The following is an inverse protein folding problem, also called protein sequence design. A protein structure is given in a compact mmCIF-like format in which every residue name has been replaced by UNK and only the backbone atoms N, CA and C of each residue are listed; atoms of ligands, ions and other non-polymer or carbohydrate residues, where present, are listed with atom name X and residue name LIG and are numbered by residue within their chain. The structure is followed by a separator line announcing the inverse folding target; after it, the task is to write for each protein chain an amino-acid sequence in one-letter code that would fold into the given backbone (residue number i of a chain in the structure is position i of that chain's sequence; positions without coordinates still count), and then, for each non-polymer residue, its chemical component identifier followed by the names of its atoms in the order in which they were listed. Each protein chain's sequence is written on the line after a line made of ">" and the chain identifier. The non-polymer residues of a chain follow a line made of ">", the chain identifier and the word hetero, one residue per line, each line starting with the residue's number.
data_IF_069000893702
#
_entry.id   IF_069000893702
#
_cell.length_a   1.000
_cell.length_b   1.000
_cell.length_c   1.000
_cell.angle_alpha   90.00
_cell.angle_beta   90.00
_cell.angle_gamma   90.00
#
_symmetry.space_group_name_H-M   'P 1'
#
loop_
_entity.id
_entity.type
_entity.pdbx_description
1 polymer ?
#
# COMPACT_ATOMS: atom_id res chain seq x y z
N UNK A 1 13.18 5.88 -27.12
CA UNK A 1 13.17 7.02 -26.03
C UNK A 1 14.52 6.75 -25.19
N UNK A 2 14.99 8.08 -24.94
CA UNK A 2 16.55 8.19 -23.89
C UNK A 2 16.04 7.17 -22.69
N UNK A 3 17.27 7.07 -21.96
CA UNK A 3 17.32 5.91 -21.26
C UNK A 3 17.18 7.01 -19.49
N UNK A 4 17.88 8.19 -19.88
CA UNK A 4 17.56 9.04 -18.80
C UNK A 4 15.93 10.06 -18.64
N UNK A 5 15.83 9.89 -20.08
CA UNK A 5 14.14 10.53 -19.91
C UNK A 5 13.12 9.57 -19.45
N UNK A 6 13.55 8.49 -19.37
CA UNK A 6 12.49 6.74 -18.51
C UNK A 6 12.79 6.65 -17.10
N UNK A 7 13.82 6.80 -16.58
CA UNK A 7 14.26 7.01 -15.38
C UNK A 7 13.68 7.85 -14.76
N UNK A 8 13.54 9.06 -15.70
CA UNK A 8 12.86 10.15 -14.75
C UNK A 8 11.31 10.14 -14.32
N UNK A 9 10.67 9.58 -15.81
CA UNK A 9 9.39 9.46 -15.61
C UNK A 9 9.14 8.40 -15.05
N UNK A 10 10.03 6.81 -14.72
CA UNK A 10 9.68 5.79 -13.62
C UNK A 10 9.89 6.30 -12.21
N UNK A 11 10.57 7.39 -12.21
CA UNK A 11 10.96 8.27 -10.59
C UNK A 11 9.45 8.36 -10.38
N UNK A 12 9.16 9.38 -10.96
CA UNK A 12 7.62 10.27 -11.11
C UNK A 12 6.63 9.77 -10.64
N UNK A 13 6.39 8.89 -11.44
CA UNK A 13 5.64 7.34 -11.21
C UNK A 13 6.09 6.66 -9.90
N UNK A 14 6.60 5.87 -9.59
CA UNK A 14 6.97 5.17 -8.38
C UNK A 14 6.54 6.32 -7.34
N UNK A 15 6.66 7.74 -7.22
CA UNK A 15 6.82 8.55 -6.28
C UNK A 15 5.01 8.56 -5.96
N UNK A 16 4.41 9.19 -7.00
CA UNK A 16 3.40 9.23 -7.29
C UNK A 16 2.37 7.79 -6.62
N UNK A 17 2.59 6.48 -7.22
CA UNK A 17 1.87 5.71 -7.06
C UNK A 17 2.38 4.98 -5.24
N UNK A 18 3.38 5.42 -5.01
CA UNK A 18 3.87 4.66 -3.39
C UNK A 18 3.18 5.60 -2.43
N UNK A 19 3.22 7.29 -2.76
CA UNK A 19 2.21 8.14 -1.86
C UNK A 19 0.87 8.24 -2.21
N UNK A 20 -0.01 7.83 -3.16
CA UNK A 20 -1.29 7.65 -3.60
C UNK A 20 -1.35 6.13 -2.60
N UNK A 21 -0.67 5.21 -2.88
CA UNK A 21 -1.25 3.51 -1.98
C UNK A 21 -0.92 4.23 0.00
N UNK A 22 -0.02 4.97 0.34
CA UNK A 22 0.28 5.03 1.31
C UNK A 22 -0.92 6.00 2.20
N UNK A 23 -1.43 7.25 1.24
CA UNK A 23 -2.40 7.71 1.52
C UNK A 23 -3.93 7.21 1.63
N UNK A 24 -4.14 6.44 0.54
CA UNK A 24 -5.44 5.58 0.50
C UNK A 24 -5.48 4.78 1.98
N UNK A 25 -4.48 4.34 2.17
CA UNK A 25 -4.29 3.01 2.81
C UNK A 25 -4.72 3.53 4.34
N UNK A 26 -3.92 4.84 4.70
CA UNK A 26 -4.44 5.63 6.02
C UNK A 26 -5.50 6.75 6.04
N UNK A 27 -6.17 7.55 5.02
CA UNK A 27 -7.11 7.85 5.04
C UNK A 27 -8.44 7.50 4.86
N UNK A 28 -8.38 6.10 3.94
CA UNK A 28 -9.96 5.43 3.44
C UNK A 28 -9.75 4.14 4.27
N UNK A 29 -11.31 3.98 4.68
CA UNK A 29 -11.31 2.24 5.00
C UNK A 29 -10.70 0.94 4.44
N UNK A 30 -10.01 0.09 5.06
CA UNK A 30 -8.99 -0.97 4.95
C UNK A 30 -10.43 -1.93 4.33
N UNK A 31 -11.29 -1.90 5.43
CA UNK A 31 -12.71 -2.91 4.71
C UNK A 31 -13.81 -2.36 5.71
N UNK A 32 -14.86 -2.14 4.73
CA UNK A 32 -16.30 -2.51 5.53
C UNK A 32 -16.71 -4.03 6.19
N UNK A 33 -17.66 -3.58 7.38
CA UNK A 33 -18.51 -4.53 7.55
C UNK A 33 -19.99 -4.61 7.57
N UNK A 34 -20.68 -5.82 8.09
CA UNK A 34 -21.90 -5.21 8.39
C UNK A 34 -22.77 -6.43 9.10
N UNK A 35 -23.46 -6.12 9.62
CA UNK A 35 -24.55 -7.63 10.36
C UNK A 35 -25.83 -7.21 10.09
N UNK A 36 -26.96 -8.06 10.03
CA UNK A 36 -28.30 -8.34 9.80
C UNK A 36 -28.68 -8.94 10.29
N UNK A 37 -29.54 -9.24 11.62
CA UNK A 37 -30.14 -10.63 11.97
C UNK A 37 -31.41 -10.50 12.90
N UNK A 38 -32.38 -11.24 12.64
CA UNK A 38 -33.85 -11.37 13.64
C UNK A 38 -33.19 -11.71 15.18
N UNK A 39 -33.45 -11.04 16.28
CA UNK A 39 -33.93 -11.77 17.29
C UNK A 39 -35.26 -11.19 18.42
N UNK A 40 -36.52 -12.13 18.73
CA UNK A 40 -37.47 -11.37 19.78
C UNK A 40 -38.25 -11.06 18.62
N UNK A 41 -38.53 -10.99 17.12
CA UNK A 41 -39.73 -10.15 16.26
C UNK A 41 -38.75 -8.56 15.81
N UNK A 42 -37.48 -8.26 16.46
CA UNK A 42 -36.60 -7.17 16.20
C UNK A 42 -35.56 -7.78 14.80
N UNK A 43 -35.71 -6.71 14.20
CA UNK A 43 -34.19 -6.65 13.39
C UNK A 43 -33.28 -6.02 13.61
N UNK A 44 -32.18 -6.27 13.95
CA UNK A 44 -30.87 -5.63 14.70
C UNK A 44 -29.75 -5.45 12.93
N UNK A 45 -29.62 -4.36 12.87
CA UNK A 45 -28.48 -4.05 11.94
C UNK A 45 -27.34 -3.00 12.59
N UNK A 46 -25.91 -2.97 12.47
CA UNK A 46 -25.10 -2.48 12.16
C UNK A 46 -24.12 -2.72 11.11
N UNK A 47 -23.22 -1.78 11.22
CA UNK A 47 -22.33 -1.54 10.01
C UNK A 47 -21.17 -0.73 10.79
N UNK A 48 -19.82 -1.25 10.21
CA UNK A 48 -18.63 -0.20 10.75
C UNK A 48 -17.32 -0.88 9.59
N UNK A 49 -16.15 0.09 9.99
CA UNK A 49 -14.88 0.27 8.89
C UNK A 49 -13.83 -0.92 9.63
N UNK A 50 -12.91 -1.55 9.01
CA UNK A 50 -11.27 -1.29 9.62
C UNK A 50 -10.62 -0.16 8.95
N UNK A 51 -10.03 0.23 9.93
CA UNK A 51 -8.72 1.34 9.28
C UNK A 51 -7.51 1.59 10.28
N UNK A 52 -6.80 2.21 10.14
CA UNK A 52 -5.74 1.86 11.16
C UNK A 52 -5.45 1.71 12.54
N UNK A 53 -6.48 2.15 12.78
CA UNK A 53 -6.82 1.59 14.48
C UNK A 53 -7.31 0.67 14.72
N UNK A 54 -8.02 -0.17 13.81
CA UNK A 54 -8.51 -1.24 13.69
C UNK A 54 -7.66 -2.44 14.71
N UNK A 55 -7.52 -3.24 15.77
CA UNK A 55 -7.49 -4.14 16.06
C UNK A 55 -6.05 -4.31 16.05
N UNK A 56 -5.91 -5.67 15.39
CA UNK A 56 -4.41 -6.40 14.92
C UNK A 56 -3.98 -5.63 13.42
N UNK A 57 -5.16 -6.07 12.84
CA UNK A 57 -4.83 -5.53 11.43
C UNK A 57 -4.47 -4.06 11.13
N UNK A 58 -4.80 -2.92 11.64
CA UNK A 58 -4.23 -1.84 12.02
C UNK A 58 -2.88 -1.68 12.02
N UNK A 59 -1.92 -2.76 12.64
CA UNK A 59 -0.63 -2.37 12.53
C UNK A 59 -0.04 -2.89 11.32
N UNK A 60 -0.29 -3.97 10.97
CA UNK A 60 -0.09 -3.95 9.46
C UNK A 60 -0.29 -3.13 8.31
N UNK A 61 -1.43 -2.50 8.37
CA UNK A 61 -1.70 -0.93 7.76
C UNK A 61 -0.63 -0.14 8.17
N UNK A 62 -0.56 0.14 9.26
CA UNK A 62 0.33 1.17 9.40
C UNK A 62 1.62 1.11 9.14
N UNK A 63 2.30 -0.16 9.20
CA UNK A 63 3.34 0.09 8.67
C UNK A 63 3.52 -0.67 7.43
N UNK A 64 2.90 -1.01 6.55
CA UNK A 64 2.42 -0.96 5.10
C UNK A 64 2.67 0.35 4.79
N UNK A 65 1.65 1.77 5.22
CA UNK A 65 1.80 3.23 4.58
C UNK A 65 3.09 3.50 4.63
N UNK A 66 3.21 3.47 6.37
CA UNK A 66 5.00 3.83 6.53
C UNK A 66 5.91 3.62 5.55
N UNK A 67 6.38 2.07 5.14
CA UNK A 67 7.17 1.61 4.25
C UNK A 67 7.16 2.00 2.66
N UNK A 68 5.86 2.39 2.99
CA UNK A 68 5.65 3.38 1.12
C UNK A 68 5.69 4.69 0.95
N UNK A 69 5.78 5.39 1.94
CA UNK A 69 6.11 6.97 2.71
C UNK A 69 7.52 6.67 2.24
N UNK A 70 8.07 5.90 3.15
CA UNK A 70 9.72 5.50 2.88
C UNK A 70 10.22 4.94 1.37
N UNK A 71 9.50 4.81 0.61
CA UNK A 71 9.63 4.33 -0.70
C UNK A 71 9.31 5.42 -1.81
N UNK A 72 8.63 6.39 -1.55
CA UNK A 72 8.11 7.72 -1.86
C UNK A 72 8.98 8.63 -1.72
N UNK A 73 9.80 8.47 -0.51
CA UNK A 73 10.93 10.05 -0.17
C UNK A 73 11.68 9.16 -1.13
N UNK A 74 12.59 7.82 -1.02
CA UNK A 74 13.50 7.36 -1.75
C UNK A 74 13.25 7.85 -3.34
N UNK A 75 12.47 7.84 -3.97
CA UNK A 75 11.64 7.98 -5.27
C UNK A 75 12.06 9.97 -5.62
N UNK A 76 11.67 10.04 -4.70
CA UNK A 76 11.73 11.63 -4.10
C UNK A 76 12.98 12.43 -4.74
N UNK A 77 14.37 11.54 -3.92
CA UNK A 77 15.44 11.48 -3.84
C UNK A 77 16.11 11.43 -4.99
N UNK A 78 15.69 10.43 -5.81
CA UNK A 78 15.86 10.17 -7.32
C UNK A 78 15.67 11.47 -8.51
N UNK A 79 15.15 11.76 -8.35
CA UNK A 79 14.40 13.06 -9.01
C UNK A 79 15.40 14.30 -8.87
N UNK A 80 16.02 14.23 -7.43
CA UNK A 80 16.96 15.92 -7.17
C UNK A 80 18.56 15.59 -7.62
N UNK A 81 18.88 16.14 -8.40
CA UNK A 81 20.56 15.70 -9.03
C UNK A 81 21.35 15.37 -7.82
N UNK A 82 22.45 14.79 -8.03
CA UNK A 82 23.64 14.67 -6.85
C UNK A 82 22.95 13.64 -5.43
N UNK A 83 21.72 13.60 -5.17
CA UNK A 83 21.39 12.79 -4.04
C UNK A 83 21.34 11.40 -3.88
N UNK A 84 21.14 10.94 -5.01
CA UNK A 84 21.21 9.07 -5.13
C UNK A 84 22.42 8.86 -6.22
N UNK A 85 23.74 8.41 -5.59
CA UNK A 85 24.41 8.20 -6.81
C UNK A 85 25.02 6.95 -7.12
N UNK A 86 24.22 5.68 -6.37
CA UNK A 86 24.57 4.35 -6.46
C UNK A 86 23.06 3.80 -6.97
N UNK A 87 22.80 2.71 -7.35
CA UNK A 87 21.72 1.71 -7.38
C UNK A 87 21.22 0.75 -6.20
N UNK A 88 21.54 1.45 -5.06
CA UNK A 88 21.46 0.72 -3.55
C UNK A 88 20.08 1.42 -3.12
N UNK A 89 19.95 2.45 -2.64
CA UNK A 89 18.65 3.03 -2.34
C UNK A 89 17.79 2.61 -3.22
N UNK A 90 17.63 2.24 -4.53
CA UNK A 90 16.87 2.14 -5.30
C UNK A 90 16.38 0.66 -5.34
N UNK A 91 17.19 -0.25 -5.25
CA UNK A 91 17.07 -1.91 -4.33
C UNK A 91 16.37 -1.55 -3.49
N UNK A 92 16.78 -1.11 -2.02
CA UNK A 92 16.23 -1.12 -0.97
C UNK A 92 14.40 -0.39 -1.02
N UNK A 93 14.70 0.22 -1.76
CA UNK A 93 13.16 0.69 -1.81
C UNK A 93 12.35 -0.29 -2.96
N UNK A 94 12.64 -1.51 -3.68
CA UNK A 94 12.28 -2.32 -4.29
C UNK A 94 11.75 -3.52 -3.13
N UNK A 95 12.70 -3.93 -2.25
CA UNK A 95 12.92 -4.59 -1.56
C UNK A 95 11.73 -4.40 -0.45
N UNK A 96 11.56 -2.81 0.17
CA UNK A 96 10.63 -2.40 1.03
C UNK A 96 9.23 -2.69 0.37
N UNK A 97 8.97 -2.16 -1.31
CA UNK A 97 7.57 -2.28 -1.48
C UNK A 97 6.94 -4.00 -2.11
N UNK A 98 8.03 -4.89 -1.48
CA UNK A 98 7.03 -6.43 -2.11
C UNK A 98 7.41 -6.40 -0.41
N UNK A 99 8.16 -6.16 0.65
CA UNK A 99 7.66 -6.03 2.03
C UNK A 99 6.65 -5.50 2.40
N UNK A 100 5.88 -4.56 1.96
CA UNK A 100 4.56 -4.51 2.16
C UNK A 100 3.77 -4.88 1.38
N UNK A 101 4.17 -5.30 -0.13
CA UNK A 101 2.76 -6.37 -0.42
C UNK A 101 2.81 -7.51 0.73
N UNK A 102 3.43 -8.50 0.81
CA UNK A 102 3.70 -9.26 1.76
C UNK A 102 2.84 -8.69 3.05
N UNK A 103 3.41 -7.86 3.65
CA UNK A 103 2.29 -7.26 5.16
C UNK A 103 0.96 -7.01 4.39
N UNK A 104 0.44 -6.34 3.20
CA UNK A 104 -0.78 -6.05 2.58
C UNK A 104 -1.64 -7.07 2.55
N UNK A 105 -0.71 -8.71 1.80
CA UNK A 105 -1.15 -9.61 1.82
C UNK A 105 -1.88 -10.58 3.42
N UNK A 106 -1.06 -10.23 4.20
CA UNK A 106 -1.09 -10.45 5.61
C UNK A 106 -2.25 -10.02 6.14
N UNK A 107 -2.22 -9.02 5.85
CA UNK A 107 -3.42 -7.93 7.01
C UNK A 107 -4.52 -8.31 6.38
N UNK A 108 -5.41 -8.29 4.96
CA UNK A 108 -6.40 -8.70 4.39
C UNK A 108 -6.81 -10.18 4.48
N UNK A 109 -5.47 -11.05 4.97
CA UNK A 109 -6.34 -12.76 5.28
C UNK A 109 -6.59 -12.64 6.74
N UNK A 110 -5.65 -11.53 7.42
CA UNK A 110 -6.50 -11.37 9.33
C UNK A 110 -7.84 -11.25 9.12
N UNK A 111 -7.58 -9.63 8.24
CA UNK A 111 -9.09 -8.96 8.35
C UNK A 111 -10.57 -10.41 7.93
N UNK A 112 -9.50 -10.72 6.55
CA UNK A 112 -11.31 -11.75 6.30
C UNK A 112 -11.46 -12.81 7.84
N UNK A 113 -10.15 -13.32 7.93
CA UNK A 113 -10.47 -14.50 8.82
C UNK A 113 -11.50 -13.94 10.11
N UNK A 114 -10.81 -12.79 10.51
CA UNK A 114 -11.45 -12.32 11.94
C UNK A 114 -13.13 -11.99 11.74
N UNK A 115 -13.03 -11.46 10.16
CA UNK A 115 -14.74 -10.74 10.36
C UNK A 115 -15.64 -12.04 9.68
N UNK A 116 -15.17 -12.75 9.18
CA UNK A 116 -15.46 -13.98 9.25
C UNK A 116 -16.20 -15.37 10.22
N UNK A 117 -15.20 -15.54 11.19
CA UNK A 117 -15.47 -15.94 12.76
C UNK A 117 -16.02 -15.28 13.07
N UNK A 118 -16.05 -13.72 13.15
CA UNK A 118 -17.83 -12.98 14.00
C UNK A 118 -19.21 -12.92 13.50
N UNK A 119 -19.11 -14.15 12.21
CA UNK A 119 -20.57 -14.03 11.19
C UNK A 119 -20.77 -12.71 9.94
N UNK A 120 -19.74 -11.54 10.18
CA UNK A 120 -20.17 -10.62 9.56
C UNK A 120 -20.31 -10.41 7.69
N UNK A 121 -20.60 -9.46 7.44
CA UNK A 121 -21.02 -9.28 5.98
C UNK A 121 -19.57 -8.38 5.68
N UNK A 122 -18.84 -8.51 4.56
CA UNK A 122 -17.91 -7.62 4.59
C UNK A 122 -16.86 -7.44 3.46
N UNK A 123 -16.47 -6.24 3.09
CA UNK A 123 -15.73 -6.15 1.36
C UNK A 123 -14.44 -5.92 1.96
N UNK A 124 -13.13 -5.42 1.71
CA UNK A 124 -12.23 -4.33 0.97
C UNK A 124 -12.72 -3.09 0.69
N UNK A 125 -12.32 -2.14 1.07
CA UNK A 125 -12.42 -0.92 0.89
C UNK A 125 -11.18 -0.07 -0.13
N UNK A 126 -11.41 1.26 0.06
CA UNK A 126 -10.43 1.64 -0.91
C UNK A 126 -9.00 1.75 -0.77
N UNK A 127 -9.24 1.12 0.85
CA UNK A 127 -7.44 1.50 1.59
C UNK A 127 -6.78 0.20 1.08
N UNK A 128 -7.39 -0.84 0.97
CA UNK A 128 -6.83 -1.64 0.10
C UNK A 128 -6.28 -2.31 -1.10
N UNK A 129 -7.50 -1.61 -1.64
CA UNK A 129 -7.43 -1.64 -3.14
C UNK A 129 -6.04 -0.48 -3.74
N UNK A 130 -6.44 0.52 -3.06
CA UNK A 130 -5.41 1.47 -3.18
C UNK A 130 -4.12 1.05 -2.92
N UNK A 131 -4.27 0.25 -1.66
CA UNK A 131 -2.76 0.28 -1.14
C UNK A 131 -2.03 -1.10 -2.32
N UNK A 132 -2.88 -2.35 -2.20
CA UNK A 132 -1.98 -3.15 -3.62
C UNK A 132 -1.83 -2.74 -4.92
N UNK A 133 -2.34 -2.07 -5.22
CA UNK A 133 -2.46 -0.98 -6.85
C UNK A 133 -1.06 0.02 -6.49
N UNK A 134 -0.87 1.00 -5.40
CA UNK A 134 -0.63 1.73 -5.18
C UNK A 134 1.26 0.76 -4.75
N UNK A 135 1.72 -0.20 -4.31
CA UNK A 135 2.47 -0.90 -4.45
C UNK A 135 3.14 -1.77 -5.69
N UNK A 136 1.88 -2.56 -6.15
CA UNK A 136 2.32 -3.39 -7.51
C UNK A 136 3.05 -1.88 -8.50
N UNK A 137 2.73 -0.99 -8.56
CA UNK A 137 3.11 0.43 -9.83
C UNK A 137 4.28 0.99 -9.02
N UNK A 138 4.48 0.77 -7.81
CA UNK A 138 5.72 1.50 -7.14
C UNK A 138 6.60 0.56 -7.26
N UNK A 139 6.62 -1.36 -7.25
CA UNK A 139 7.46 -2.46 -7.44
C UNK A 139 7.76 -2.34 -9.02
N UNK A 140 6.77 -1.71 -9.96
CA UNK A 140 7.30 -1.89 -11.62
C UNK A 140 8.12 -0.89 -12.21
N UNK A 141 7.78 0.50 -11.70
CA UNK A 141 8.60 1.96 -11.93
C UNK A 141 9.73 1.52 -11.10
N UNK A 142 9.98 1.05 -9.74
CA UNK A 142 11.25 1.01 -9.13
C UNK A 142 12.05 -0.14 -10.03
N UNK A 143 12.11 -1.31 -10.55
CA UNK A 143 11.76 -2.03 -11.21
C UNK A 143 12.94 -1.51 -12.16
N UNK A 144 12.04 -0.57 -13.02
CA UNK A 144 12.53 -0.40 -14.31
C UNK A 144 13.58 0.95 -13.86
N UNK A 145 13.41 2.05 -13.16
CA UNK A 145 14.34 2.54 -12.92
C UNK A 145 15.89 2.02 -12.58
N UNK A 146 15.87 0.78 -11.85
CA UNK A 146 17.36 -0.30 -11.76
C UNK A 146 17.84 -0.41 -13.02
N UNK A 147 17.10 -0.76 -14.33
CA UNK A 147 17.36 -1.26 -15.45
C UNK A 147 17.68 0.42 -16.25
N UNK A 148 17.12 1.44 -15.85
CA UNK A 148 17.63 2.43 -16.53
C UNK A 148 18.44 3.63 -16.14
N UNK A 149 19.15 3.66 -14.77
CA UNK A 149 19.75 3.71 -14.03
C UNK A 149 21.33 3.91 -14.63
N UNK A 150 21.62 4.97 -15.75
CA UNK A 150 23.32 5.05 -16.18
C UNK A 150 24.40 4.74 -14.68
N UNK A 151 24.81 3.41 -15.11
CA UNK A 151 26.35 3.21 -14.62
C UNK A 151 27.01 4.76 -14.49
N UNK A 152 27.18 5.18 -13.64
CA UNK A 152 28.41 6.21 -13.86
C UNK A 152 29.89 5.45 -13.60
#
# INVERSE_FOLDING_TARGET
>A
MEKSLLFKISSILALIFAATGAILILVTPWAYWWYDYRAGGWRYYGSGVVNIFSGVEGVFILFAALLLIICAIISLLTIIPGMIKNRIPIIISLILAFVVLIMIVIGAVITAAVLNSEGLYWEFGAGFYGGISGTLLTILFTLIMIFTMKKE
#
